data_IF_618201936086
#
_entry.id   IF_618201936086
#
_cell.length_a   1.000
_cell.length_b   1.000
_cell.length_c   1.000
_cell.angle_alpha   90.00
_cell.angle_beta   90.00
_cell.angle_gamma   90.00
#
_symmetry.space_group_name_H-M   'P 1'
#
loop_
_entity.id
_entity.type
_entity.pdbx_description
1 polymer ?
#
# COMPACT_ATOMS: atom_id res chain seq x y z
N UNK A 1 -3.04 4.03 -11.81
CA UNK A 1 -4.14 4.37 -10.30
C UNK A 1 -5.27 3.47 -10.99
N UNK A 2 -5.64 3.43 -12.31
CA UNK A 2 -6.95 2.32 -12.15
C UNK A 2 -6.63 0.68 -11.90
N UNK A 3 -5.55 0.30 -11.96
CA UNK A 3 -4.99 -1.18 -11.44
C UNK A 3 -5.15 -1.26 -9.37
N UNK A 4 -4.54 -0.41 -9.09
CA UNK A 4 -5.26 -0.12 -7.57
C UNK A 4 -6.49 -0.41 -7.25
N UNK A 5 -7.44 0.42 -7.54
CA UNK A 5 -8.31 0.78 -7.57
C UNK A 5 -9.45 -0.99 -7.98
N UNK A 6 -8.86 -1.28 -9.44
CA UNK A 6 -9.43 -2.49 -9.77
C UNK A 6 -9.03 -3.95 -8.75
N UNK A 7 -7.77 -3.77 -8.34
CA UNK A 7 -7.07 -5.45 -7.74
C UNK A 7 -7.11 -4.98 -6.11
N UNK A 8 -6.46 -4.05 -5.40
CA UNK A 8 -6.04 -3.67 -4.89
C UNK A 8 -7.56 -3.40 -3.47
N UNK A 9 -8.13 -2.49 -3.52
CA UNK A 9 -9.13 -2.32 -3.00
C UNK A 9 -10.63 -2.60 -2.73
N UNK A 10 -10.75 -3.57 -3.72
CA UNK A 10 -11.73 -5.24 -3.04
C UNK A 10 -11.05 -5.97 -2.15
N UNK A 11 -10.09 -5.98 -2.19
CA UNK A 11 -9.48 -7.16 -1.00
C UNK A 11 -9.42 -6.28 -0.08
N UNK A 12 -9.88 -5.01 0.77
CA UNK A 12 -10.38 -4.72 1.84
C UNK A 12 -11.48 -4.63 1.80
N UNK A 13 -12.72 -4.26 0.95
CA UNK A 13 -14.14 -4.84 1.45
C UNK A 13 -14.25 -6.31 1.42
N UNK A 14 -13.62 -7.51 1.06
CA UNK A 14 -13.54 -8.54 0.92
C UNK A 14 -13.10 -9.22 2.69
N UNK A 15 -12.38 -8.67 3.16
CA UNK A 15 -11.58 -8.91 3.81
C UNK A 15 -12.22 -8.50 5.49
N UNK A 16 -12.83 -6.84 5.13
CA UNK A 16 -12.97 -6.30 6.45
C UNK A 16 -14.53 -6.49 6.70
N UNK A 17 -15.08 -7.07 5.52
CA UNK A 17 -16.90 -7.97 5.56
C UNK A 17 -16.60 -9.62 5.12
N UNK A 18 -16.04 -10.29 5.72
CA UNK A 18 -15.81 -11.65 4.83
C UNK A 18 -17.39 -12.06 4.90
N UNK A 19 -18.32 -12.26 5.71
CA UNK A 19 -19.51 -13.09 6.12
C UNK A 19 -20.50 -13.26 5.21
N UNK A 20 -20.44 -11.34 4.58
CA UNK A 20 -20.85 -11.03 3.42
C UNK A 20 -20.69 -11.97 2.25
N UNK A 21 -20.08 -12.56 2.12
CA UNK A 21 -18.94 -12.88 0.90
C UNK A 21 -19.30 -14.46 0.95
N UNK A 22 -18.84 -14.62 2.04
CA UNK A 22 -18.52 -16.56 2.46
C UNK A 22 -19.45 -16.55 3.71
N UNK A 23 -20.53 -16.53 4.77
CA UNK A 23 -20.77 -17.06 5.41
C UNK A 23 -20.82 -18.30 6.39
N UNK A 24 -20.14 -19.00 5.51
CA UNK A 24 -20.13 -20.31 6.21
C UNK A 24 -18.72 -20.86 6.07
N UNK A 25 -17.40 -19.70 5.56
CA UNK A 25 -16.48 -19.84 6.05
C UNK A 25 -15.70 -18.24 5.93
N UNK A 26 -16.23 -17.60 6.96
CA UNK A 26 -15.08 -16.03 6.52
C UNK A 26 -13.95 -15.75 6.98
N UNK A 27 -13.87 -16.74 7.79
CA UNK A 27 -11.64 -16.28 8.38
C UNK A 27 -11.12 -16.97 7.09
N UNK A 28 -11.37 -17.77 6.81
CA UNK A 28 -10.70 -18.76 5.80
C UNK A 28 -10.64 -17.73 4.52
N UNK A 29 -11.82 -16.88 3.60
CA UNK A 29 -11.81 -16.14 2.59
C UNK A 29 -10.63 -14.99 3.52
N UNK A 30 -11.11 -14.39 4.46
CA UNK A 30 -10.45 -13.03 4.67
C UNK A 30 -8.83 -13.53 4.73
N UNK A 31 -8.44 -14.90 5.58
CA UNK A 31 -6.67 -15.09 5.12
C UNK A 31 -6.33 -14.64 3.93
N UNK A 32 -7.20 -15.62 3.29
CA UNK A 32 -6.80 -15.89 1.76
C UNK A 32 -6.46 -14.30 0.74
N UNK A 33 -7.56 -13.66 0.80
CA UNK A 33 -7.55 -11.75 0.60
C UNK A 33 -6.37 -11.55 0.75
N UNK A 34 -6.87 -11.56 2.40
CA UNK A 34 -5.06 -10.85 2.77
C UNK A 34 -3.96 -11.15 2.49
N UNK A 35 -3.46 -12.69 2.12
CA UNK A 35 -2.53 -13.21 1.29
C UNK A 35 -2.30 -12.75 -0.43
N UNK A 36 -4.05 -12.74 -0.90
CA UNK A 36 -3.47 -12.04 -2.11
C UNK A 36 -3.30 -10.89 -1.97
N UNK A 37 -3.51 -9.72 -1.70
CA UNK A 37 -3.51 -8.55 -1.18
C UNK A 37 -1.83 -8.78 -1.16
N UNK A 38 -1.31 -9.36 -0.19
CA UNK A 38 0.69 -9.22 0.12
C UNK A 38 1.04 -9.23 -1.80
N UNK A 39 0.35 -10.29 -2.15
CA UNK A 39 1.21 -10.39 -3.41
C UNK A 39 0.98 -9.15 -4.64
N UNK A 40 0.00 -8.71 -4.62
CA UNK A 40 -0.41 -7.66 -5.02
C UNK A 40 0.39 -6.65 -5.10
N UNK A 41 0.57 -6.25 -3.63
CA UNK A 41 1.90 -5.13 -3.45
C UNK A 41 3.33 -5.90 -3.80
N UNK A 42 3.17 -6.70 -4.11
CA UNK A 42 4.93 -7.75 -4.13
C UNK A 42 5.01 -7.21 -5.73
N UNK A 43 3.72 -7.31 -6.41
CA UNK A 43 3.84 -7.48 -7.86
C UNK A 43 3.96 -5.83 -8.36
N UNK A 44 3.07 -4.98 -7.97
CA UNK A 44 3.21 -3.53 -7.89
C UNK A 44 4.28 -2.97 -7.17
N UNK A 45 5.47 -3.50 -6.54
CA UNK A 45 6.88 -2.92 -5.90
C UNK A 45 7.63 -3.52 -7.29
N UNK A 46 7.33 -4.73 -7.85
CA UNK A 46 8.24 -5.18 -8.72
C UNK A 46 8.30 -4.02 -10.09
N UNK A 47 7.01 -3.70 -10.12
CA UNK A 47 6.64 -2.86 -11.83
C UNK A 47 7.52 -1.12 -11.18
N UNK A 48 7.87 -0.90 -9.67
CA UNK A 48 8.49 -0.21 -9.53
C UNK A 48 10.02 -0.03 -9.90
N UNK A 49 10.46 0.97 -9.81
CA UNK A 49 12.10 1.94 -10.05
C UNK A 49 12.05 3.02 -9.07
N UNK A 50 12.71 2.84 -7.44
CA UNK A 50 12.41 3.93 -6.68
C UNK A 50 13.72 5.22 -6.92
N UNK A 51 13.69 5.96 -8.13
CA UNK A 51 14.46 7.33 -8.22
C UNK A 51 14.26 8.07 -8.63
N UNK A 52 14.05 8.94 -7.14
CA UNK A 52 14.20 8.81 -5.79
C UNK A 52 12.43 7.97 -5.59
N UNK A 53 11.67 8.84 -6.71
CA UNK A 53 9.98 8.37 -7.28
C UNK A 53 9.75 7.88 -7.96
N UNK A 54 8.30 7.28 -7.90
CA UNK A 54 7.75 6.04 -8.92
C UNK A 54 8.33 6.58 -10.15
N UNK A 55 8.40 7.60 -10.85
CA UNK A 55 8.87 8.11 -12.26
C UNK A 55 10.00 9.04 -12.41
N UNK A 56 11.03 8.63 -11.53
CA UNK A 56 12.38 9.19 -11.50
C UNK A 56 11.98 10.44 -10.71
N UNK A 57 12.97 11.21 -11.05
CA UNK A 57 12.70 12.44 -10.38
C UNK A 57 12.30 13.41 -10.05
N UNK A 58 10.81 13.75 -10.29
CA UNK A 58 9.46 14.49 -9.96
C UNK A 58 8.82 13.91 -9.36
N UNK A 59 8.45 14.72 -7.99
CA UNK A 59 7.50 13.90 -7.09
C UNK A 59 5.80 14.59 -8.22
N UNK A 60 5.20 12.68 -7.98
CA UNK A 60 3.79 12.87 -8.47
C UNK A 60 3.31 12.63 -7.62
N UNK A 61 1.75 12.70 -7.32
CA UNK A 61 0.70 11.82 -7.04
C UNK A 61 0.97 10.90 -6.15
N UNK A 62 1.44 9.87 -6.95
CA UNK A 62 1.43 8.30 -6.88
C UNK A 62 2.04 8.16 -5.44
N UNK A 63 3.39 8.98 -5.71
CA UNK A 63 4.21 9.10 -4.43
C UNK A 63 4.11 9.37 -3.35
N UNK A 64 2.93 9.95 -2.98
CA UNK A 64 1.95 10.58 -1.97
C UNK A 64 1.41 9.58 -1.53
N UNK A 65 0.78 8.81 -2.47
CA UNK A 65 -0.50 8.28 -2.20
C UNK A 65 0.66 6.32 -1.95
N UNK A 66 1.39 6.30 -2.54
CA UNK A 66 2.24 4.84 -2.04
C UNK A 66 2.38 5.48 -0.46
N UNK A 67 3.10 6.63 -0.45
CA UNK A 67 3.29 6.97 1.18
C UNK A 67 1.92 6.73 2.07
N UNK A 68 0.83 7.09 2.01
CA UNK A 68 -0.09 6.34 2.60
C UNK A 68 -0.48 5.06 2.49
N UNK A 69 -0.14 4.83 1.69
CA UNK A 69 -0.78 3.53 1.42
C UNK A 69 0.11 2.01 2.16
N UNK A 70 1.45 2.61 2.32
CA UNK A 70 1.67 1.83 2.92
C UNK A 70 1.91 1.74 4.39
N UNK A 71 1.06 2.61 5.17
CA UNK A 71 0.71 2.81 6.47
C UNK A 71 -0.70 1.23 6.57
N UNK A 72 -1.93 1.23 5.24
CA UNK A 72 -2.87 0.21 5.06
C UNK A 72 -1.90 -1.55 5.57
N UNK A 73 -3.09 -1.93 5.87
CA UNK A 73 -2.82 -3.59 5.84
C UNK A 73 -1.66 -3.96 4.66
N UNK A 74 -0.54 -5.05 4.75
CA UNK A 74 0.11 -5.50 6.08
C UNK A 74 0.62 -4.25 7.01
N UNK A 75 0.82 -3.55 6.85
CA UNK A 75 1.58 -2.15 7.67
C UNK A 75 3.20 -1.83 7.26
N UNK A 76 3.91 -1.04 7.48
CA UNK A 76 4.40 -0.68 7.38
C UNK A 76 5.98 -1.78 7.71
N UNK A 77 6.40 -2.12 8.73
CA UNK A 77 6.97 -3.56 8.68
C UNK A 77 7.35 -4.32 7.79
N UNK A 78 5.88 -4.72 7.45
CA UNK A 78 6.14 -5.95 6.65
C UNK A 78 6.07 -5.25 4.79
N UNK A 79 5.71 -4.02 4.49
CA UNK A 79 6.36 -3.33 2.98
C UNK A 79 7.66 -2.66 3.30
N UNK A 80 8.40 -2.55 3.93
CA UNK A 80 10.04 -2.48 4.48
C UNK A 80 10.82 -3.74 4.16
N UNK A 81 10.38 -4.96 4.63
CA UNK A 81 10.82 -6.20 4.28
C UNK A 81 10.27 -6.68 2.98
N UNK A 82 9.40 -6.35 2.57
CA UNK A 82 8.69 -7.12 1.25
C UNK A 82 8.28 -6.53 -0.09
N UNK A 83 8.51 -5.41 0.16
CA UNK A 83 8.14 -4.02 -0.94
C UNK A 83 9.17 -3.04 -0.98
N UNK A 84 10.75 -3.10 -0.95
CA UNK A 84 11.61 -2.08 -0.79
C UNK A 84 11.67 -1.11 -1.55
N UNK A 85 10.86 -1.21 -3.29
CA UNK A 85 10.77 -0.63 -3.88
C UNK A 85 9.31 0.80 -3.55
N UNK A 86 8.29 0.31 -2.82
CA UNK A 86 7.29 1.09 -2.58
C UNK A 86 7.58 2.02 -1.08
N UNK A 87 8.46 0.77 -0.10
CA UNK A 87 9.15 1.94 0.78
C UNK A 87 10.05 2.73 0.35
N UNK A 88 10.95 2.51 0.00
CA UNK A 88 12.23 3.44 -0.35
C UNK A 88 11.31 5.03 -1.16
N UNK A 89 10.33 4.76 -1.84
CA UNK A 89 9.86 6.20 -2.82
C UNK A 89 8.51 6.47 -1.41
N UNK A 90 8.41 5.93 -0.69
CA UNK A 90 7.58 6.50 0.44
C UNK A 90 8.40 6.88 1.41
N UNK A 91 9.68 6.89 1.82
CA UNK A 91 10.88 7.56 2.75
C UNK A 91 10.87 8.46 1.69
N UNK A 92 11.54 8.87 0.78
CA UNK A 92 11.66 9.99 0.26
C UNK A 92 10.38 11.45 0.29
N UNK A 93 9.69 10.49 -0.04
CA UNK A 93 8.35 11.60 0.44
C UNK A 93 8.32 11.79 1.84
N UNK A 94 8.47 11.25 2.70
CA UNK A 94 8.49 11.47 4.06
C UNK A 94 9.66 12.55 4.47
N UNK A 95 10.32 12.44 3.74
CA UNK A 95 11.75 13.50 3.93
C UNK A 95 11.31 14.78 3.02
N UNK A 96 10.55 15.42 2.85
CA UNK A 96 9.98 16.45 1.92
C UNK A 96 9.10 17.52 3.64
N UNK A 97 10.03 18.03 3.82
CA UNK A 97 9.54 19.19 4.62
C UNK A 97 8.11 19.71 4.84
N UNK A 98 7.84 20.24 3.68
CA UNK A 98 6.52 20.83 3.07
C UNK A 98 5.20 19.63 3.35
N UNK A 99 5.49 18.37 3.19
CA UNK A 99 4.33 17.68 3.66
C UNK A 99 4.89 17.08 4.85
N UNK A 100 5.86 17.00 5.40
CA UNK A 100 5.86 16.39 7.58
C UNK A 100 4.81 16.53 8.34
N UNK A 101 4.15 18.34 8.00
CA UNK A 101 3.19 18.72 8.82
C UNK A 101 1.92 17.27 8.70
N UNK A 102 1.45 17.27 7.19
CA UNK A 102 0.15 16.59 6.99
C UNK A 102 0.16 15.35 7.55
N UNK A 103 1.61 14.84 7.32
CA UNK A 103 1.79 13.15 7.35
C UNK A 103 1.98 12.75 9.26
N UNK A 104 2.29 13.81 9.68
CA UNK A 104 2.41 13.59 11.41
C UNK A 104 1.42 14.18 11.81
N UNK A 105 -0.11 15.01 11.42
CA UNK A 105 -1.31 14.89 11.98
C UNK A 105 -2.37 13.93 10.73
N UNK A 106 -1.63 12.88 9.97
CA UNK A 106 -2.35 11.68 10.02
C UNK A 106 -1.89 10.33 10.31
N UNK A 107 -1.02 10.47 11.27
CA UNK A 107 -0.36 9.39 12.45
C UNK A 107 0.58 8.31 10.93
N UNK A 108 1.22 9.07 10.39
CA UNK A 108 1.62 8.46 8.79
C UNK A 108 2.91 7.93 9.18
N UNK A 109 3.82 9.53 9.87
CA UNK A 109 5.23 9.66 10.19
C UNK A 109 4.76 10.05 12.16
#
# INVERSE_FOLDING_TARGET
>A
MVWLVANVYPTFTFADYPERWAPDAPEQLKKNVIEYRKSLYIWLNSQLTAEPYAFGEQLTLVDCYLCTMRTWGPGHEWFQDNATNISAIADAVCQLPKLQEVLKRNEII
#
